data_IF_559693946257
#
_entry.id   IF_559693946257
#
_cell.length_a   1.000
_cell.length_b   1.000
_cell.length_c   1.000
_cell.angle_alpha   90.00
_cell.angle_beta   90.00
_cell.angle_gamma   90.00
#
_symmetry.space_group_name_H-M   'P 1'
#
loop_
_entity.id
_entity.type
_entity.pdbx_description
1 polymer ?
#
# COMPACT_ATOMS: atom_id res chain seq x y z
N UNK A 1 -1.08 0.37 20.35
CA UNK A 1 -0.03 1.28 19.99
C UNK A 1 -0.50 2.95 19.05
N UNK A 2 0.61 3.71 19.14
CA UNK A 2 -0.38 5.42 18.98
C UNK A 2 -0.31 4.99 17.33
N UNK A 3 -0.97 6.32 16.70
CA UNK A 3 -0.88 6.77 15.24
C UNK A 3 0.25 8.08 15.12
N UNK A 4 0.71 7.94 14.10
CA UNK A 4 1.50 8.95 13.39
C UNK A 4 1.40 10.18 13.07
N UNK A 5 1.17 11.60 13.62
CA UNK A 5 0.38 12.57 12.80
C UNK A 5 1.05 14.02 12.96
N UNK A 6 1.77 14.33 12.04
CA UNK A 6 2.81 15.91 11.98
C UNK A 6 3.68 15.72 12.96
N UNK A 7 4.36 14.74 12.64
CA UNK A 7 5.64 14.16 13.43
C UNK A 7 6.02 13.58 14.58
N UNK A 8 4.55 13.26 15.07
CA UNK A 8 4.38 12.81 16.45
C UNK A 8 3.59 11.54 16.39
N UNK A 9 3.85 10.72 17.88
CA UNK A 9 3.09 9.70 18.13
C UNK A 9 1.98 9.99 18.83
N UNK A 10 0.92 10.33 18.52
CA UNK A 10 -0.70 10.33 19.13
C UNK A 10 -1.62 9.01 19.62
N UNK A 11 -1.76 9.48 20.96
CA UNK A 11 -2.73 8.95 21.83
C UNK A 11 -4.15 9.68 22.21
N UNK A 12 -5.36 8.85 22.35
CA UNK A 12 -6.76 9.60 22.01
C UNK A 12 -7.20 8.88 23.02
N UNK A 13 -8.02 9.36 24.00
CA UNK A 13 -9.20 8.60 24.71
C UNK A 13 -10.28 7.13 23.70
N UNK A 14 -10.01 8.06 23.08
CA UNK A 14 -11.42 6.92 21.92
C UNK A 14 -10.21 5.65 21.89
N UNK A 15 -10.23 4.67 21.48
CA UNK A 15 -9.49 3.77 20.45
C UNK A 15 -10.19 2.69 20.11
N UNK A 16 -9.51 1.95 20.00
CA UNK A 16 -10.31 0.83 18.40
C UNK A 16 -9.36 -0.58 19.00
N UNK A 17 -9.45 -1.46 19.52
CA UNK A 17 -8.94 -2.69 19.99
C UNK A 17 -8.87 -3.78 18.37
N UNK A 18 -7.63 -3.92 18.88
CA UNK A 18 -7.25 -5.00 17.70
C UNK A 18 -7.06 -6.42 18.31
N UNK A 19 -8.15 -7.03 17.50
CA UNK A 19 -8.34 -8.52 18.38
C UNK A 19 -7.53 -9.39 17.10
N UNK A 20 -7.16 -10.79 18.11
CA UNK A 20 -7.00 -11.74 16.91
C UNK A 20 -7.75 -12.38 16.84
N UNK A 21 -7.86 -12.56 14.96
CA UNK A 21 -9.17 -13.52 14.84
C UNK A 21 -9.44 -14.68 14.72
N UNK A 22 -8.46 -15.83 15.50
CA UNK A 22 -8.36 -16.99 16.16
C UNK A 22 -9.12 -16.67 17.56
N UNK A 23 -8.90 -16.58 18.58
CA UNK A 23 -9.34 -16.37 19.64
C UNK A 23 -10.17 -14.94 20.32
N UNK A 24 -9.97 -13.95 19.43
CA UNK A 24 -10.93 -12.67 20.17
C UNK A 24 -10.26 -12.27 21.47
N UNK A 25 -8.88 -12.48 21.31
CA UNK A 25 -8.07 -11.81 21.84
C UNK A 25 -7.28 -10.38 22.08
N UNK A 26 -7.31 -9.43 22.63
CA UNK A 26 -7.27 -8.36 22.27
C UNK A 26 -5.28 -8.03 22.11
N UNK A 27 -4.96 -7.64 20.90
CA UNK A 27 -3.25 -7.66 20.63
C UNK A 27 -2.80 -6.51 21.04
N UNK A 28 -3.55 -5.47 20.70
CA UNK A 28 -3.32 -3.88 21.20
C UNK A 28 -4.59 -3.13 20.89
N UNK A 29 -4.82 -1.72 21.47
CA UNK A 29 -5.14 -0.73 20.92
C UNK A 29 -4.71 0.50 20.15
N UNK A 30 -5.72 0.82 19.39
CA UNK A 30 -5.06 1.69 18.55
C UNK A 30 -6.15 3.60 18.70
N UNK A 31 -5.45 4.29 18.70
CA UNK A 31 -5.85 5.48 18.16
C UNK A 31 -7.75 5.41 17.34
N UNK A 32 -8.41 6.31 17.55
CA UNK A 32 -9.63 6.56 16.64
C UNK A 32 -9.19 7.59 16.14
N UNK A 33 -8.90 7.99 14.75
CA UNK A 33 -8.67 9.21 14.08
C UNK A 33 -10.11 10.25 13.76
N UNK A 34 -10.43 11.44 14.26
CA UNK A 34 -11.42 12.06 13.81
C UNK A 34 -11.06 13.09 12.94
N UNK A 35 -11.97 14.11 11.90
CA UNK A 35 -11.76 15.10 10.90
C UNK A 35 -10.50 16.20 11.20
N UNK A 36 -9.99 16.44 12.30
CA UNK A 36 -9.21 17.35 13.07
C UNK A 36 -7.84 16.36 13.28
N UNK A 37 -7.88 15.30 12.89
CA UNK A 37 -6.15 14.70 12.66
C UNK A 37 -6.36 14.63 11.28
N UNK A 38 -6.79 14.00 10.04
CA UNK A 38 -7.13 14.14 9.06
C UNK A 38 -6.58 15.67 8.83
N UNK A 39 -7.37 16.66 9.18
CA UNK A 39 -6.72 17.61 8.89
C UNK A 39 -5.21 18.29 9.31
N UNK A 40 -4.66 17.98 10.37
CA UNK A 40 -3.66 17.51 10.70
C UNK A 40 -2.50 17.01 10.05
N UNK A 41 -3.13 16.16 9.57
CA UNK A 41 -1.56 14.72 8.64
C UNK A 41 -1.78 15.34 7.33
N UNK A 42 -3.05 16.52 6.78
CA UNK A 42 -2.98 16.62 5.49
C UNK A 42 -2.18 18.16 5.56
N UNK A 43 -2.13 19.13 6.58
CA UNK A 43 -1.21 20.33 6.55
C UNK A 43 -0.27 19.62 6.80
N UNK A 44 0.78 18.78 7.25
CA UNK A 44 2.25 17.89 7.49
C UNK A 44 2.09 17.76 5.93
N UNK A 45 1.60 16.39 5.94
CA UNK A 45 1.77 15.71 4.29
C UNK A 45 1.94 16.92 3.38
N UNK A 46 1.60 18.40 3.37
CA UNK A 46 1.18 18.98 2.20
C UNK A 46 3.19 19.91 2.45
N UNK A 47 3.28 20.40 3.92
CA UNK A 47 5.29 20.22 4.36
C UNK A 47 5.77 19.13 3.49
N UNK A 48 5.75 18.16 3.64
CA UNK A 48 6.62 17.36 3.43
C UNK A 48 6.30 16.49 2.23
N UNK A 49 5.61 16.90 1.29
CA UNK A 49 5.47 17.31 -0.11
C UNK A 49 6.57 18.14 -0.53
N UNK A 50 6.89 19.33 -0.27
CA UNK A 50 7.84 20.06 -0.42
C UNK A 50 9.35 19.50 -0.30
N UNK A 51 9.45 18.82 0.78
CA UNK A 51 10.77 18.88 1.62
C UNK A 51 11.10 16.82 0.68
N UNK A 52 10.00 16.25 0.22
CA UNK A 52 9.94 14.93 -0.36
C UNK A 52 10.85 15.32 -1.97
N UNK A 53 10.11 16.14 -2.34
CA UNK A 53 10.61 16.45 -3.72
C UNK A 53 11.76 17.19 -3.83
N UNK A 54 12.76 17.31 -2.94
CA UNK A 54 13.69 18.12 -2.78
C UNK A 54 14.92 17.13 -2.81
N UNK A 55 14.73 15.90 -2.05
CA UNK A 55 15.56 14.81 -2.24
C UNK A 55 16.04 13.78 -3.71
N UNK A 56 17.48 14.15 -3.78
CA UNK A 56 18.04 13.21 -5.04
C UNK A 56 17.01 11.54 -5.17
N UNK A 57 17.24 11.55 -6.12
CA UNK A 57 16.45 9.74 -6.22
C UNK A 57 17.68 8.91 -5.46
N UNK A 58 19.17 9.43 -5.10
CA UNK A 58 19.70 8.41 -4.50
C UNK A 58 19.20 8.79 -2.87
N UNK A 59 18.99 10.00 -2.25
CA UNK A 59 18.62 9.84 -1.08
C UNK A 59 17.51 9.45 -1.09
N UNK A 60 16.49 9.07 -1.13
CA UNK A 60 15.11 8.37 -1.38
C UNK A 60 15.34 6.81 -1.67
N UNK A 61 16.04 6.54 -2.41
CA UNK A 61 17.29 5.21 -2.30
C UNK A 61 17.63 4.65 -1.09
N UNK A 62 18.39 5.50 -0.33
CA UNK A 62 18.96 4.79 0.50
C UNK A 62 18.29 4.95 1.86
N UNK A 63 17.00 5.92 2.34
CA UNK A 63 16.04 5.66 2.97
C UNK A 63 15.49 4.38 2.68
N UNK A 64 14.76 3.90 1.56
CA UNK A 64 14.51 2.33 1.01
C UNK A 64 15.02 1.33 1.60
N UNK A 65 16.10 1.60 1.18
CA UNK A 65 17.27 0.87 0.87
C UNK A 65 17.46 0.30 2.81
N UNK A 66 17.55 1.39 3.37
CA UNK A 66 17.64 1.11 4.79
C UNK A 66 16.45 0.86 5.72
N UNK A 67 15.37 0.70 5.09
CA UNK A 67 14.07 0.43 5.70
C UNK A 67 13.50 -1.46 5.67
N UNK A 68 13.93 -2.05 3.76
CA UNK A 68 14.20 -2.89 3.59
C UNK A 68 14.61 -3.62 4.41
N UNK A 69 16.65 -3.62 4.92
CA UNK A 69 17.08 -4.13 5.72
C UNK A 69 16.72 -4.01 6.66
N UNK A 70 16.46 -2.81 7.74
CA UNK A 70 15.46 -3.25 8.67
C UNK A 70 14.06 -3.95 9.25
N UNK A 71 13.74 -3.79 7.97
CA UNK A 71 12.47 -5.18 8.09
C UNK A 71 12.83 -6.32 7.90
N UNK A 72 13.93 -6.59 6.98
CA UNK A 72 14.58 -7.98 7.19
C UNK A 72 15.27 -8.48 8.30
N UNK A 73 15.91 -7.46 9.06
CA UNK A 73 16.39 -7.95 10.88
C UNK A 73 15.45 -8.65 11.34
N UNK A 74 13.89 -7.77 11.15
CA UNK A 74 12.59 -7.85 12.19
C UNK A 74 11.52 -9.10 11.33
N UNK A 75 12.22 -9.79 10.10
CA UNK A 75 11.05 -10.41 9.36
C UNK A 75 9.96 -11.05 10.24
N UNK A 76 10.93 -11.49 11.30
CA UNK A 76 10.33 -12.66 12.48
C UNK A 76 9.17 -12.06 12.99
N UNK A 77 9.44 -11.09 13.03
CA UNK A 77 8.50 -10.23 14.65
C UNK A 77 7.72 -9.55 13.56
N UNK A 78 7.79 -9.16 12.21
CA UNK A 78 6.99 -8.72 11.35
C UNK A 78 5.50 -9.80 11.16
N UNK A 79 5.97 -10.89 10.58
CA UNK A 79 5.41 -12.29 10.32
C UNK A 79 4.71 -12.85 12.08
N UNK A 80 4.66 -12.44 12.63
CA UNK A 80 4.04 -12.91 13.77
C UNK A 80 3.18 -11.93 14.22
N UNK A 81 3.35 -10.83 14.18
CA UNK A 81 2.55 -9.78 14.16
C UNK A 81 1.45 -9.83 12.95
N UNK A 82 1.96 -9.66 11.96
CA UNK A 82 0.88 -10.49 10.69
C UNK A 82 -0.27 -11.00 11.29
N UNK A 83 0.31 -12.48 11.68
CA UNK A 83 -0.18 -13.70 11.81
C UNK A 83 -1.06 -13.79 12.96
N UNK A 84 -0.54 -12.60 14.21
CA UNK A 84 -1.62 -12.50 15.17
C UNK A 84 -2.99 -10.96 14.54
N UNK A 85 -2.60 -10.05 13.82
CA UNK A 85 -3.94 -9.62 13.52
C UNK A 85 -4.74 -9.49 12.56
N UNK A 86 -4.49 -10.24 11.36
CA UNK A 86 -5.16 -10.91 10.41
C UNK A 86 -5.56 -12.62 10.60
N UNK A 87 -4.72 -13.06 11.74
CA UNK A 87 -5.02 -14.29 11.68
C UNK A 87 -4.93 -15.56 10.76
N UNK A 88 -3.97 -15.39 9.50
CA UNK A 88 -3.29 -16.25 8.90
C UNK A 88 -2.56 -16.56 9.49
N UNK A 89 -2.39 -17.91 9.00
CA UNK A 89 -0.71 -19.28 9.41
C UNK A 89 0.37 -18.49 9.52
N UNK A 90 1.14 -18.87 10.81
CA UNK A 90 2.75 -18.13 10.99
C UNK A 90 3.58 -18.54 9.35
N UNK A 91 3.04 -19.29 8.36
CA UNK A 91 4.04 -19.85 7.31
C UNK A 91 3.52 -18.47 6.37
N UNK A 92 2.44 -18.48 6.40
CA UNK A 92 1.63 -17.06 5.36
C UNK A 92 2.55 -15.84 6.08
N UNK A 93 2.51 -15.76 7.48
CA UNK A 93 2.67 -14.25 8.02
C UNK A 93 4.37 -14.00 7.45
N UNK A 94 5.15 -14.89 7.58
CA UNK A 94 6.55 -14.47 7.32
C UNK A 94 6.66 -14.54 6.36
N UNK A 95 5.69 -15.26 5.12
CA UNK A 95 5.87 -15.25 3.75
C UNK A 95 5.97 -13.88 3.19
N UNK A 96 4.72 -13.17 3.68
CA UNK A 96 4.25 -11.95 3.87
C UNK A 96 5.53 -10.52 4.13
N UNK A 97 5.72 -10.86 5.11
CA UNK A 97 7.20 -10.39 5.79
C UNK A 97 8.28 -9.97 4.93
N UNK A 98 8.52 -11.50 4.15
CA UNK A 98 9.67 -11.36 3.20
C UNK A 98 9.39 -10.76 2.08
N UNK A 99 8.05 -10.96 1.42
CA UNK A 99 7.24 -10.18 0.40
C UNK A 99 7.87 -8.63 0.42
N UNK A 100 7.29 -8.32 1.58
CA UNK A 100 7.23 -7.02 1.86
C UNK A 100 8.57 -6.01 2.00
N UNK A 101 9.56 -6.87 2.03
CA UNK A 101 10.91 -6.43 2.28
C UNK A 101 11.44 -6.60 0.48
N UNK A 102 10.82 -7.16 -0.18
CA UNK A 102 11.21 -7.03 -1.66
C UNK A 102 10.16 -5.65 -2.36
N UNK A 103 9.14 -5.48 -1.87
CA UNK A 103 8.71 -4.58 -2.44
C UNK A 103 9.22 -3.03 -1.83
N UNK A 104 9.49 -3.29 -0.93
CA UNK A 104 10.35 -1.56 -0.46
C UNK A 104 11.69 -2.04 -1.13
N UNK A 105 12.68 -2.62 -1.07
CA UNK A 105 13.79 -3.03 -2.25
C UNK A 105 13.84 -2.63 -3.60
N UNK A 106 12.77 -3.03 -4.39
CA UNK A 106 12.47 -3.02 -5.36
C UNK A 106 12.11 -1.24 -5.82
N UNK A 107 11.27 -0.62 -4.65
CA UNK A 107 10.44 0.83 -4.72
C UNK A 107 11.75 1.32 -4.74
N UNK A 108 13.00 0.71 -3.56
CA UNK A 108 14.65 2.02 -3.19
C UNK A 108 15.50 1.79 -4.77
N UNK A 109 15.01 0.75 -5.81
CA UNK A 109 15.98 0.66 -6.51
C UNK A 109 15.29 1.18 -7.53
N UNK A 110 13.86 1.48 -8.20
CA UNK A 110 13.34 2.84 -9.09
C UNK A 110 13.15 4.23 -8.48
N UNK A 111 13.80 4.22 -7.60
CA UNK A 111 14.31 6.00 -6.88
C UNK A 111 15.18 6.45 -7.53
N UNK A 112 16.23 5.49 -7.73
CA UNK A 112 17.02 5.93 -8.80
C UNK A 112 17.21 6.02 -10.47
N UNK A 113 15.85 5.20 -10.94
CA UNK A 113 15.91 4.64 -12.50
C UNK A 113 14.52 6.08 -12.74
N UNK A 114 13.95 6.41 -12.33
CA UNK A 114 13.09 7.66 -12.68
C UNK A 114 13.69 7.84 -13.29
N UNK A 115 12.88 8.45 -14.78
CA UNK A 115 13.27 9.15 -15.98
C UNK A 115 11.98 10.10 -16.61
N UNK A 116 12.59 10.33 -17.62
CA UNK A 116 11.73 11.31 -18.96
C UNK A 116 12.14 10.21 -19.85
N UNK A 117 11.21 10.88 -21.16
CA UNK A 117 11.30 10.41 -22.28
C UNK A 117 12.05 11.57 -23.18
N UNK A 118 12.71 11.01 -24.57
CA UNK A 118 12.55 11.97 -25.91
C UNK A 118 11.72 12.22 -26.57
N UNK A 119 11.34 13.28 -27.06
CA UNK A 119 9.55 13.62 -27.94
C UNK A 119 10.16 14.00 -29.43
N UNK A 120 9.78 13.24 -30.17
CA UNK A 120 10.77 13.04 -31.92
C UNK A 120 9.45 14.30 -32.26
N UNK A 121 10.10 15.66 -32.25
CA UNK A 121 9.36 16.56 -32.58
C UNK A 121 9.10 17.01 -34.36
N UNK A 122 10.82 16.48 -34.68
CA UNK A 122 10.29 16.68 -36.45
C UNK A 122 9.50 15.62 -36.83
N UNK A 123 8.49 14.51 -36.31
CA UNK A 123 7.64 13.96 -37.31
C UNK A 123 6.75 14.72 -37.64
N UNK A 124 7.07 16.17 -37.38
CA UNK A 124 5.73 17.21 -37.73
C UNK A 124 6.70 18.64 -38.61
N UNK A 125 6.54 19.52 -39.86
CA UNK A 125 6.92 20.44 -40.59
C UNK A 125 6.89 20.96 -39.41
N UNK A 126 6.47 21.52 -38.40
CA UNK A 126 6.79 22.49 -37.66
C UNK A 126 7.67 22.05 -36.37
N UNK A 127 7.91 21.14 -36.30
CA UNK A 127 8.98 20.45 -35.04
C UNK A 127 10.16 20.55 -35.49
N UNK A 128 10.60 20.74 -36.88
CA UNK A 128 11.79 20.47 -37.21
C UNK A 128 13.22 21.43 -37.01
N UNK A 129 13.95 21.06 -36.44
CA UNK A 129 15.05 21.54 -35.32
C UNK A 129 15.12 22.09 -33.38
N UNK A 130 13.65 21.17 -33.33
CA UNK A 130 12.98 21.49 -31.68
C UNK A 130 13.10 20.29 -31.50
N UNK A 131 13.85 19.87 -30.12
CA UNK A 131 14.46 19.22 -28.92
C UNK A 131 13.05 19.04 -28.05
N UNK A 132 12.88 17.96 -27.57
CA UNK A 132 11.61 17.52 -26.73
C UNK A 132 11.79 16.76 -25.90
N UNK A 133 11.84 16.80 -24.35
CA UNK A 133 11.47 15.93 -24.00
C UNK A 133 10.50 15.98 -22.45
N UNK A 134 10.50 14.80 -21.94
CA UNK A 134 9.09 14.79 -20.59
C UNK A 134 10.35 14.90 -19.35
N UNK A 135 9.87 15.40 -17.90
CA UNK A 135 10.35 14.71 -16.97
C UNK A 135 9.40 14.51 -16.14
N UNK A 136 9.57 12.85 -15.06
CA UNK A 136 8.65 12.58 -14.17
C UNK A 136 9.34 13.70 -12.71
N UNK A 137 7.82 14.08 -12.38
CA UNK A 137 8.08 14.80 -11.12
C UNK A 137 6.94 14.21 -9.76
N UNK A 138 7.19 14.27 -8.84
CA UNK A 138 6.43 14.02 -7.88
C UNK A 138 4.83 14.54 -7.80
N UNK A 139 3.54 14.07 -7.57
CA UNK A 139 2.69 14.55 -7.82
C UNK A 139 2.09 15.47 -6.57
N UNK A 140 2.78 15.21 -4.92
CA UNK A 140 2.74 15.86 -4.02
C UNK A 140 2.35 14.71 -3.12
N UNK A 141 0.91 15.12 -2.44
CA UNK A 141 0.59 14.55 -1.20
C UNK A 141 -0.13 13.13 -1.82
N UNK A 142 -0.44 11.87 -1.51
CA UNK A 142 -0.64 10.49 -1.36
C UNK A 142 -1.03 10.03 -0.93
N UNK A 143 -2.71 9.63 -0.59
CA UNK A 143 -3.53 8.58 0.35
C UNK A 143 -3.36 7.39 -0.13
N UNK A 144 -2.62 6.60 0.27
CA UNK A 144 -2.34 5.42 1.11
C UNK A 144 -3.69 4.45 1.79
N UNK A 145 -4.77 3.89 0.58
CA UNK A 145 -5.48 2.98 1.63
C UNK A 145 -5.53 1.23 1.50
N UNK A 146 -4.92 0.85 2.42
CA UNK A 146 -4.85 -0.40 2.25
C UNK A 146 -5.92 -1.30 2.94
N UNK A 147 -5.99 -2.97 2.29
CA UNK A 147 -6.96 -3.78 2.71
C UNK A 147 -6.40 -4.30 4.33
N UNK A 148 -7.64 -5.30 4.77
CA UNK A 148 -7.03 -5.96 5.92
C UNK A 148 -6.30 -7.25 5.74
N UNK A 149 -6.38 -8.10 4.22
CA UNK A 149 -5.53 -9.14 4.33
C UNK A 149 -3.81 -9.60 4.15
N UNK A 150 -3.67 -8.24 3.44
CA UNK A 150 -1.91 -8.25 3.92
C UNK A 150 -1.46 -7.33 4.09
N UNK A 151 -1.46 -6.99 5.83
CA UNK A 151 -1.51 -5.45 6.01
C UNK A 151 -0.19 -5.13 5.99
N UNK A 152 0.83 -5.74 5.79
CA UNK A 152 2.21 -5.09 5.66
C UNK A 152 2.65 -4.62 4.13
N UNK A 153 2.26 -6.02 3.25
CA UNK A 153 2.96 -5.74 2.13
C UNK A 153 2.00 -5.26 1.07
N UNK A 154 0.82 -4.67 1.40
CA UNK A 154 -0.06 -4.04 0.55
C UNK A 154 0.14 -2.86 0.68
N UNK A 155 0.30 -2.43 2.10
CA UNK A 155 0.91 -0.85 2.35
C UNK A 155 2.63 -0.84 1.72
N UNK A 156 3.35 -1.57 1.34
CA UNK A 156 4.42 -1.29 1.38
C UNK A 156 3.90 -1.08 -0.14
N UNK A 157 3.22 -1.85 -0.98
CA UNK A 157 2.99 -1.71 -2.11
C UNK A 157 2.70 -0.02 -2.59
N UNK A 158 1.75 0.56 -1.64
CA UNK A 158 1.55 1.70 -1.91
C UNK A 158 2.45 2.86 -1.21
N UNK A 159 2.93 2.67 -0.47
CA UNK A 159 3.91 3.87 0.02
C UNK A 159 5.51 3.97 -0.33
N UNK A 160 5.74 2.73 -0.46
CA UNK A 160 7.22 2.22 -1.04
C UNK A 160 7.45 3.11 -3.02
N UNK A 161 6.84 2.97 -3.41
CA UNK A 161 7.07 3.63 -4.65
C UNK A 161 6.39 5.12 -4.32
N UNK A 162 5.47 5.33 -3.65
CA UNK A 162 4.81 7.06 -3.58
C UNK A 162 6.55 8.11 -3.02
N UNK A 163 6.61 6.96 -2.04
CA UNK A 163 8.18 7.73 -1.78
C UNK A 163 9.33 7.57 -2.11
N UNK A 164 9.50 6.02 -2.96
CA UNK A 164 10.23 6.73 -4.22
C UNK A 164 10.70 7.85 -5.30
N UNK A 165 9.04 7.72 -5.46
CA UNK A 165 8.82 9.10 -6.97
C UNK A 165 8.98 10.24 -5.70
N UNK A 166 9.50 10.80 -4.65
CA UNK A 166 9.28 12.12 -4.15
C UNK A 166 8.25 12.49 -3.84
N UNK A 167 6.89 11.75 -3.17
CA UNK A 167 5.23 12.34 -2.62
C UNK A 167 5.74 12.42 -1.14
N UNK A 168 4.68 12.85 -0.31
CA UNK A 168 4.49 12.39 0.73
C UNK A 168 3.07 11.46 1.26
N UNK A 169 2.89 10.80 2.09
CA UNK A 169 2.14 9.92 1.74
C UNK A 169 1.37 9.88 2.94
N UNK A 170 -0.23 9.86 3.38
CA UNK A 170 -0.60 9.70 4.02
C UNK A 170 -1.70 8.26 3.83
N UNK A 171 -1.39 7.58 5.22
CA UNK A 171 -1.89 6.28 4.83
C UNK A 171 -2.87 6.13 5.70
N UNK A 172 -4.08 5.41 5.25
CA UNK A 172 -5.08 4.80 6.22
C UNK A 172 -5.03 3.11 6.14
N UNK A 173 -4.57 2.49 6.92
CA UNK A 173 -4.58 0.86 7.17
C UNK A 173 -6.36 0.61 7.09
N UNK A 174 -6.50 -0.72 6.91
CA UNK A 174 -7.48 -1.00 7.52
C UNK A 174 -7.58 -1.14 9.19
N UNK A 175 -9.13 -1.26 9.20
CA UNK A 175 -9.75 -0.74 10.86
C UNK A 175 -8.91 -1.91 11.78
N UNK A 176 -9.05 -3.11 11.03
CA UNK A 176 -9.42 -4.85 12.27
C UNK A 176 -7.06 -4.96 11.91
N UNK A 177 -6.80 -4.30 11.14
CA UNK A 177 -4.79 -4.83 10.99
C UNK A 177 -4.44 -3.71 11.03
N UNK A 178 -3.96 -2.66 11.54
CA UNK A 178 -3.40 -1.05 11.52
C UNK A 178 -1.73 -1.39 11.99
N UNK A 179 -1.68 -2.51 13.15
CA UNK A 179 -0.52 -2.76 13.53
C UNK A 179 1.00 -3.07 12.42
N UNK A 180 0.74 -3.59 11.78
CA UNK A 180 1.90 -3.46 10.56
C UNK A 180 2.07 -2.27 9.91
N UNK A 181 0.97 -1.63 9.65
CA UNK A 181 1.24 -0.24 8.77
C UNK A 181 1.98 1.00 10.04
N UNK A 182 1.59 0.63 11.04
CA UNK A 182 2.66 1.53 11.79
C UNK A 182 3.75 1.03 12.57
N UNK A 183 4.19 -0.49 12.24
CA UNK A 183 5.17 -0.80 12.68
C UNK A 183 6.52 -0.37 11.05
N UNK A 184 6.02 -0.23 10.22
CA UNK A 184 6.27 -0.40 9.04
C UNK A 184 6.50 1.96 9.28
N UNK A 185 6.26 2.37 9.47
CA UNK A 185 6.03 3.64 9.26
C UNK A 185 7.20 3.88 10.76
N UNK A 186 7.35 2.96 11.71
CA UNK A 186 8.53 3.18 12.50
C UNK A 186 9.78 3.22 12.16
N UNK A 187 9.54 1.50 11.09
CA UNK A 187 10.90 1.50 10.25
C UNK A 187 10.97 2.49 9.72
N UNK A 188 10.00 3.15 8.47
CA UNK A 188 10.47 4.25 7.85
C UNK A 188 11.27 5.37 8.34
N UNK A 189 10.98 6.01 9.16
CA UNK A 189 11.47 7.11 10.46
C UNK A 189 12.48 6.52 10.73
N UNK A 190 12.59 5.30 11.33
CA UNK A 190 14.37 4.98 11.66
C UNK A 190 15.25 5.24 11.05
N UNK A 191 14.96 4.56 9.64
CA UNK A 191 15.70 4.27 8.22
C UNK A 191 16.17 5.54 8.02
N UNK A 192 15.34 6.88 8.52
CA UNK A 192 15.63 8.30 8.29
C UNK A 192 14.64 9.43 6.92
N UNK A 193 13.36 8.57 6.95
CA UNK A 193 12.72 9.64 6.16
C UNK A 193 12.07 10.50 7.06
N UNK A 194 12.47 11.69 6.41
CA UNK A 194 11.75 13.03 7.06
C UNK A 194 10.32 12.79 7.55
N UNK A 195 10.25 13.41 9.02
CA UNK A 195 8.77 13.18 9.87
C UNK A 195 7.73 13.45 9.08
N UNK A 196 7.94 14.39 8.15
CA UNK A 196 6.56 15.22 7.22
C UNK A 196 5.76 14.26 6.26
N UNK A 197 6.89 13.41 5.75
CA UNK A 197 6.88 12.21 4.91
C UNK A 197 5.84 11.82 4.55
N UNK A 198 5.50 10.97 6.27
CA UNK A 198 5.01 9.91 5.62
C UNK A 198 3.75 10.19 7.15
N UNK A 199 2.70 9.75 7.05
CA UNK A 199 1.07 9.98 8.41
C UNK A 199 0.73 8.69 8.14
N UNK A 200 0.20 8.36 9.42
CA UNK A 200 -0.48 6.99 9.64
C UNK A 200 -1.57 7.16 10.55
N UNK A 201 -3.16 7.12 10.06
CA UNK A 201 -4.12 7.55 10.62
C UNK A 201 -4.77 6.25 10.79
N UNK A 202 -5.12 6.13 12.31
CA UNK A 202 -5.84 4.81 12.75
C UNK A 202 -7.23 4.99 12.55
N UNK A 203 -8.40 4.68 12.20
CA UNK A 203 -9.45 4.99 12.09
C UNK A 203 -10.30 4.23 11.08
N UNK A 204 -11.68 4.25 11.36
CA UNK A 204 -13.04 3.58 10.90
C UNK A 204 -12.92 4.17 9.07
N UNK A 205 -12.92 3.01 7.97
CA UNK A 205 -13.03 4.02 6.45
C UNK A 205 -14.35 5.03 6.29
N UNK A 206 -15.06 4.62 6.96
CA UNK A 206 -16.72 5.31 6.86
C UNK A 206 -16.36 6.90 7.70
N UNK A 207 -16.08 6.80 8.66
CA UNK A 207 -15.20 8.29 9.54
C UNK A 207 -14.58 9.07 8.53
N UNK A 208 -13.51 8.70 8.26
CA UNK A 208 -12.04 9.32 7.82
C UNK A 208 -12.01 9.20 6.34
N UNK A 209 -12.32 8.21 5.76
CA UNK A 209 -12.04 7.79 3.95
C UNK A 209 -12.58 8.94 3.04
N UNK A 210 -13.78 9.26 3.42
CA UNK A 210 -13.94 10.28 2.55
C UNK A 210 -13.46 11.69 2.73
N UNK A 211 -13.20 11.98 3.99
CA UNK A 211 -12.52 13.33 4.57
C UNK A 211 -10.78 13.39 3.86
N UNK A 212 -10.23 12.30 3.47
CA UNK A 212 -8.85 11.81 3.43
C UNK A 212 -9.28 12.02 1.81
N UNK A 213 -10.13 11.09 0.96
CA UNK A 213 -10.41 11.26 -0.10
C UNK A 213 -11.01 12.55 -0.94
N UNK A 214 -11.76 13.13 -0.39
CA UNK A 214 -12.20 14.53 -1.08
C UNK A 214 -11.23 15.84 -0.96
N UNK A 215 -10.07 15.73 -0.02
CA UNK A 215 -8.96 16.63 0.20
C UNK A 215 -8.67 17.39 -0.32
N UNK A 216 -8.55 18.32 -1.20
CA UNK A 216 -7.76 18.93 -2.28
C UNK A 216 -6.00 18.48 -2.22
N UNK A 217 -5.61 18.78 -1.07
CA UNK A 217 -4.41 18.49 -0.78
C UNK A 217 -4.26 17.18 -1.24
N UNK A 218 -4.69 16.23 -1.39
CA UNK A 218 -4.32 15.13 -1.49
C UNK A 218 -4.61 15.35 -3.51
N UNK A 219 -2.89 14.56 -3.88
CA UNK A 219 -3.66 14.64 -5.15
C UNK A 219 -3.42 13.58 -5.79
N UNK A 220 -3.66 12.48 -5.40
CA UNK A 220 -3.00 11.17 -5.59
C UNK A 220 -3.74 9.79 -4.62
N UNK A 221 -4.48 9.73 -5.00
CA UNK A 221 -5.64 7.75 -4.08
C UNK A 221 -4.86 6.90 -5.36
N UNK A 222 -4.35 5.95 -3.34
CA UNK A 222 -4.20 4.57 -4.51
C UNK A 222 -4.80 3.22 -3.14
N UNK A 223 -5.69 2.95 -3.59
CA UNK A 223 -6.71 1.84 -2.73
C UNK A 223 -6.77 0.75 -3.00
N UNK A 224 -6.78 -0.53 -2.13
CA UNK A 224 -7.03 -1.60 -2.23
C UNK A 224 -7.87 -2.14 -1.68
N UNK A 225 -8.83 -2.86 -2.02
CA UNK A 225 -10.24 -3.35 -1.28
C UNK A 225 -11.39 -3.76 -1.90
N UNK A 226 -12.71 -3.61 -1.76
CA UNK A 226 -13.69 -3.80 -2.36
C UNK A 226 -13.83 -3.29 -3.58
N UNK A 227 -14.58 -3.58 -4.42
CA UNK A 227 -15.38 -2.90 -5.55
C UNK A 227 -16.04 -1.65 -4.85
N UNK A 228 -16.75 -2.12 -4.22
CA UNK A 228 -18.53 -0.54 -3.49
C UNK A 228 -17.37 0.64 -3.06
N UNK A 229 -16.99 0.07 -2.50
CA UNK A 229 -15.68 1.35 -1.85
C UNK A 229 -14.60 1.79 -2.97
N UNK A 230 -14.07 1.28 -3.65
CA UNK A 230 -13.55 1.77 -4.42
C UNK A 230 -14.76 2.61 -5.56
N UNK A 231 -15.96 2.24 -6.27
CA UNK A 231 -16.54 2.96 -6.79
C UNK A 231 -16.93 4.53 -6.16
N UNK A 232 -17.30 4.41 -4.59
CA UNK A 232 -17.62 5.49 -3.41
C UNK A 232 -16.30 6.66 -4.19
N UNK A 233 -14.74 6.22 -3.43
CA UNK A 233 -13.82 6.74 -3.46
C UNK A 233 -13.63 7.53 -4.85
N UNK A 234 -13.70 6.95 -5.98
CA UNK A 234 -13.73 7.77 -7.37
C UNK A 234 -14.77 9.03 -7.69
N UNK A 235 -16.10 8.69 -7.11
CA UNK A 235 -17.37 9.70 -7.01
C UNK A 235 -16.36 10.86 -5.99
N UNK A 236 -15.89 10.54 -5.02
CA UNK A 236 -15.03 11.78 -4.48
C UNK A 236 -14.18 12.06 -4.34
N UNK A 237 -13.25 11.49 -5.22
CA UNK A 237 -11.91 12.00 -5.21
C UNK A 237 -12.03 13.34 -6.59
N UNK A 238 -13.25 13.52 -7.29
CA UNK A 238 -12.90 14.60 -8.43
C UNK A 238 -11.95 14.12 -9.52
N UNK A 239 -11.28 15.05 -9.93
CA UNK A 239 -10.26 15.28 -11.33
C UNK A 239 -8.92 14.76 -10.00
N UNK A 240 -8.76 13.76 -9.69
CA UNK A 240 -7.30 13.16 -8.95
C UNK A 240 -6.89 12.16 -8.86
N UNK A 241 -5.82 11.72 -9.36
CA UNK A 241 -5.15 10.72 -9.63
C UNK A 241 -5.54 9.52 -9.08
N UNK A 242 -6.07 8.61 -9.96
CA UNK A 242 -6.22 7.38 -9.09
C UNK A 242 -6.27 6.05 -9.27
N UNK A 243 -5.37 5.31 -8.42
CA UNK A 243 -5.00 3.88 -8.75
C UNK A 243 -5.89 2.84 -7.82
N UNK A 244 -6.25 1.81 -8.25
CA UNK A 244 -8.00 1.24 -7.77
C UNK A 244 -7.32 -0.29 -7.72
N UNK A 245 -6.92 -1.24 -6.96
CA UNK A 245 -6.98 -2.65 -6.89
C UNK A 245 -8.42 -3.43 -6.55
N UNK A 246 -8.97 -3.86 -7.15
CA UNK A 246 -10.22 -4.27 -6.34
C UNK A 246 -10.67 -5.83 -6.75
N UNK A 247 -11.21 -6.28 -6.14
CA UNK A 247 -11.77 -7.87 -6.29
C UNK A 247 -12.06 -7.99 -7.89
N UNK A 248 -11.53 -9.64 -7.79
CA UNK A 248 -11.82 -10.75 -9.12
C UNK A 248 -12.38 -11.98 -9.18
N UNK A 249 -13.16 -12.12 -10.55
CA UNK A 249 -13.22 -13.48 -10.22
C UNK A 249 -12.19 -14.52 -11.01
N UNK A 250 -11.22 -14.51 -10.93
CA UNK A 250 -10.21 -15.38 -11.48
C UNK A 250 -10.49 -16.51 -12.22
N UNK A 251 -10.78 -16.90 -13.24
CA UNK A 251 -10.48 -17.95 -13.95
C UNK A 251 -9.69 -18.76 -14.25
N UNK A 252 -9.23 -20.31 -14.13
CA UNK A 252 -8.57 -21.11 -14.46
C UNK A 252 -9.29 -21.92 -15.75
N UNK A 253 -8.55 -21.97 -16.85
CA UNK A 253 -9.08 -22.77 -18.49
C UNK A 253 -8.29 -23.51 -18.39
N UNK A 254 -9.02 -25.26 -17.84
CA UNK A 254 -8.30 -26.35 -17.88
C UNK A 254 -8.53 -27.11 -19.66
N UNK A 255 -7.71 -27.24 -20.37
CA UNK A 255 -7.43 -27.40 -21.67
C UNK A 255 -7.16 -29.13 -21.37
N UNK A 256 -8.02 -29.94 -22.36
CA UNK A 256 -7.83 -31.68 -22.81
C UNK A 256 -6.62 -32.12 -22.55
N UNK A 257 -5.48 -31.66 -22.90
CA UNK A 257 -4.33 -32.04 -22.72
C UNK A 257 -3.43 -31.35 -21.55
N UNK A 258 -4.07 -30.58 -20.43
CA UNK A 258 -3.26 -30.87 -19.26
C UNK A 258 -2.83 -31.43 -18.56
N UNK A 259 -2.10 -31.30 -17.47
CA UNK A 259 -1.41 -32.54 -16.24
C UNK A 259 -2.40 -31.90 -15.42
N UNK A 260 -3.51 -32.72 -15.21
CA UNK A 260 -4.71 -32.61 -14.12
C UNK A 260 -4.08 -32.89 -12.69
N UNK A 261 -3.30 -33.82 -12.27
CA UNK A 261 -2.43 -33.65 -10.74
C UNK A 261 -1.85 -32.21 -10.74
N UNK A 262 -1.06 -31.77 -11.47
CA UNK A 262 -0.89 -30.20 -11.45
C UNK A 262 -1.68 -29.36 -11.31
N UNK A 263 -2.70 -29.36 -12.37
CA UNK A 263 -4.11 -28.26 -11.85
C UNK A 263 -4.66 -28.47 -10.26
N UNK A 264 -4.93 -29.65 -9.92
CA UNK A 264 -5.26 -30.05 -8.84
C UNK A 264 -4.70 -29.47 -7.53
N UNK A 265 -3.24 -29.35 -7.39
CA UNK A 265 -2.62 -28.90 -6.95
C UNK A 265 -2.39 -27.76 -6.89
N UNK A 266 -2.18 -26.31 -8.08
CA UNK A 266 -2.49 -25.56 -8.14
C UNK A 266 -3.30 -24.51 -8.04
N UNK A 267 -4.81 -25.30 -8.19
CA UNK A 267 -5.62 -24.66 -7.63
C UNK A 267 -6.16 -24.72 -6.61
N UNK A 268 -5.78 -25.72 -6.00
CA UNK A 268 -6.06 -25.86 -3.99
C UNK A 268 -5.23 -24.94 -3.50
N UNK A 269 -3.83 -24.69 -3.88
CA UNK A 269 -3.10 -23.89 -3.46
C UNK A 269 -2.94 -22.48 -3.63
N UNK A 270 -3.62 -21.99 -4.87
CA UNK A 270 -4.16 -20.98 -4.77
C UNK A 270 -5.74 -20.04 -4.79
N UNK A 271 -6.65 -21.17 -4.84
CA UNK A 271 -7.82 -21.02 -4.07
C UNK A 271 -7.87 -20.44 -2.81
N UNK A 272 -6.95 -21.76 -1.94
CA UNK A 272 -7.63 -21.35 -0.76
C UNK A 272 -6.70 -20.87 0.16
N UNK A 273 -5.42 -20.08 -0.35
CA UNK A 273 -4.52 -19.58 0.54
C UNK A 273 -4.58 -18.40 1.24
N UNK A 274 -4.53 -18.17 2.18
CA UNK A 274 -5.29 -16.76 3.31
C UNK A 274 -6.70 -17.29 3.70
N UNK A 275 -7.46 -18.00 3.46
CA UNK A 275 -8.92 -18.75 3.72
C UNK A 275 -9.29 -18.23 2.35
N UNK A 276 -8.99 -17.94 1.25
CA UNK A 276 -9.33 -17.52 0.30
C UNK A 276 -9.40 -16.13 -0.26
N UNK A 277 -9.07 -15.43 0.98
CA UNK A 277 -9.29 -13.78 0.97
C UNK A 277 -8.14 -13.27 0.21
N UNK A 278 -7.69 -13.43 -1.28
CA UNK A 278 -7.08 -12.86 -1.65
C UNK A 278 -7.17 -12.68 -3.11
N UNK A 279 -7.51 -11.28 -3.66
CA UNK A 279 -7.55 -10.63 -4.59
C UNK A 279 -7.47 -11.74 -6.12
N UNK A 280 -6.36 -12.43 -6.11
CA UNK A 280 -5.58 -13.07 -7.35
C UNK A 280 -6.29 -14.95 -7.07
N UNK A 281 -7.11 -14.89 -5.95
CA UNK A 281 -7.28 -16.53 -5.58
C UNK A 281 -8.26 -17.06 -6.77
N UNK A 282 -7.86 -18.00 -7.64
CA UNK A 282 -8.66 -19.35 -8.12
C UNK A 282 -9.74 -19.28 -7.96
N UNK A 283 -10.94 -18.67 -8.00
CA UNK A 283 -12.25 -18.41 -8.25
C UNK A 283 -13.12 -19.61 -9.06
N UNK A 284 -12.94 -19.62 -10.52
CA UNK A 284 -13.79 -20.64 -11.60
C UNK A 284 -12.69 -21.28 -11.88
N UNK A 285 -12.59 -22.51 -11.87
CA UNK A 285 -12.30 -23.50 -12.79
C UNK A 285 -13.39 -24.19 -14.18
N UNK A 286 -12.96 -23.69 -15.22
CA UNK A 286 -13.51 -23.67 -16.62
C UNK A 286 -12.76 -24.75 -17.10
N UNK A 287 -13.50 -26.04 -17.26
CA UNK A 287 -13.33 -27.44 -18.08
C UNK A 287 -14.18 -27.35 -19.47
N UNK A 288 -13.39 -28.66 -19.98
CA UNK A 288 -14.27 -29.21 -21.23
C UNK A 288 -14.89 -30.63 -20.34
N UNK A 289 -15.85 -31.24 -20.93
CA UNK A 289 -16.91 -32.22 -20.42
C UNK A 289 -16.04 -33.51 -20.50
N UNK A 290 -14.97 -33.60 -20.94
CA UNK A 290 -13.90 -35.12 -21.20
C UNK A 290 -13.12 -34.84 -19.95
N UNK A 291 -12.91 -33.94 -19.09
CA UNK A 291 -12.26 -33.94 -17.62
C UNK A 291 -12.70 -33.38 -16.24
N UNK A 292 -14.32 -32.90 -16.46
CA UNK A 292 -15.35 -32.68 -16.20
C UNK A 292 -15.51 -33.44 -14.82
#
# INVERSE_FOLDING_TARGET
MKMYVAGQWIDKPRKIEVLNPYDSSVIDTVPKADAADVDRALASAERGAKVMARLAGYERWKILKKAAELMAERNEALGQLISREEGKIIAEGRFEASRAVETIMGSAEEAKRIHGETVPLDGAPGGVGKLGFTLRVPCGVVAAISPFNFPLNLVCHKVGPALAAGNAVVVKPATDTPLSALRLTEILLEAGLPPEGIQCLTGSGGEIGDLLCADRRVRKITFTGSRDVGERICRVAGLKKVTMELGSNSPVIVMPDADLDTVAAAVAATGYANAGQVCISTQRVLTTGKIY
#
